data_IF_612578366932
#
_entry.id   IF_612578366932
#
_cell.length_a   1.000
_cell.length_b   1.000
_cell.length_c   1.000
_cell.angle_alpha   90.00
_cell.angle_beta   90.00
_cell.angle_gamma   90.00
#
_symmetry.space_group_name_H-M   'P 1'
#
loop_
_entity.id
_entity.type
_entity.pdbx_description
1 polymer ?
#
# COMPACT_ATOMS: atom_id res chain seq x y z
N UNK A 1 -17.70 -34.02 -25.51
CA UNK A 1 -18.18 -32.33 -25.72
C UNK A 1 -16.73 -32.03 -24.50
N UNK A 2 -15.72 -31.24 -24.37
CA UNK A 2 -15.10 -30.73 -23.19
C UNK A 2 -15.81 -29.79 -22.40
N UNK A 3 -15.87 -29.82 -21.26
CA UNK A 3 -16.73 -29.35 -20.36
C UNK A 3 -16.22 -27.61 -20.28
N UNK A 4 -16.33 -26.69 -20.52
CA UNK A 4 -15.97 -25.40 -20.61
C UNK A 4 -15.53 -25.43 -19.10
N UNK A 5 -14.23 -25.04 -18.98
CA UNK A 5 -13.21 -24.45 -17.47
C UNK A 5 -13.81 -22.98 -16.90
N UNK A 6 -14.19 -23.31 -15.77
CA UNK A 6 -14.25 -22.19 -15.50
C UNK A 6 -13.20 -21.48 -14.78
N UNK A 7 -13.19 -19.75 -15.34
CA UNK A 7 -12.30 -18.49 -15.26
C UNK A 7 -12.21 -18.82 -13.47
N UNK A 8 -11.17 -17.91 -12.71
CA UNK A 8 -10.58 -17.28 -11.46
C UNK A 8 -11.63 -16.47 -11.19
N UNK A 9 -11.66 -16.37 -9.86
CA UNK A 9 -13.01 -15.13 -9.47
C UNK A 9 -12.00 -14.05 -9.76
N UNK A 10 -12.69 -12.73 -9.43
CA UNK A 10 -12.00 -11.26 -9.48
C UNK A 10 -11.66 -11.10 -8.13
N UNK A 11 -10.57 -10.55 -8.18
CA UNK A 11 -9.56 -9.94 -6.57
C UNK A 11 -10.68 -8.92 -5.83
N UNK A 12 -10.78 -8.93 -4.55
CA UNK A 12 -11.50 -8.22 -4.35
C UNK A 12 -10.36 -7.38 -3.38
N UNK A 13 -10.17 -5.51 -3.61
CA UNK A 13 -8.97 -5.11 -3.52
C UNK A 13 -9.73 -3.77 -3.30
N UNK A 14 -9.92 -3.57 -2.21
CA UNK A 14 -10.64 -2.15 -1.79
C UNK A 14 -9.49 -1.07 -1.54
N UNK A 15 -9.76 -0.14 -1.98
CA UNK A 15 -9.07 1.30 -1.99
C UNK A 15 -9.00 1.69 -0.64
N UNK A 16 -7.89 1.81 0.02
CA UNK A 16 -7.96 2.15 1.38
C UNK A 16 -6.37 2.94 1.90
N UNK A 17 -6.59 3.46 3.15
CA UNK A 17 -5.26 4.40 3.36
C UNK A 17 -5.93 5.41 3.87
N UNK A 18 -5.19 5.88 5.52
CA UNK A 18 -5.52 7.06 6.19
C UNK A 18 -4.60 7.01 6.96
N UNK A 19 -4.62 8.70 7.42
CA UNK A 19 -3.98 9.04 8.66
C UNK A 19 -2.75 8.20 9.12
N UNK A 20 -2.21 7.30 9.66
CA UNK A 20 -1.02 6.96 9.74
C UNK A 20 -0.55 5.58 9.38
N UNK A 21 0.80 5.54 9.21
CA UNK A 21 0.95 3.58 8.43
C UNK A 21 0.43 2.72 9.00
N UNK A 22 0.91 2.91 10.96
CA UNK A 22 0.20 2.02 11.40
C UNK A 22 -1.60 1.55 11.58
N UNK A 23 -1.79 2.84 11.31
CA UNK A 23 -3.69 2.80 11.47
C UNK A 23 -3.77 2.04 10.17
N UNK A 24 -3.39 2.64 9.12
CA UNK A 24 -3.37 1.97 7.63
C UNK A 24 -3.37 0.32 7.54
N UNK A 25 -1.95 0.11 8.45
CA UNK A 25 -1.81 -1.15 8.22
C UNK A 25 -3.02 -2.02 8.84
N UNK A 26 -3.44 -1.45 10.19
CA UNK A 26 -4.35 -2.39 11.03
C UNK A 26 -5.44 -2.58 10.61
N UNK A 27 -5.99 -1.37 9.46
CA UNK A 27 -7.19 -1.85 8.56
C UNK A 27 -6.93 -2.72 7.86
N UNK A 28 -5.86 -2.77 6.73
CA UNK A 28 -5.33 -3.83 6.19
C UNK A 28 -5.87 -4.98 6.30
N UNK A 29 -5.08 -5.16 7.46
CA UNK A 29 -5.06 -6.46 8.10
C UNK A 29 -6.87 -7.17 8.72
N UNK A 30 -7.20 -5.84 9.14
CA UNK A 30 -9.01 -6.24 9.44
C UNK A 30 -9.56 -6.40 8.19
N UNK A 31 -9.21 -5.86 6.87
CA UNK A 31 -10.35 -6.21 6.01
C UNK A 31 -9.67 -7.55 5.27
N UNK A 32 -8.20 -7.99 5.25
CA UNK A 32 -8.11 -9.17 4.79
C UNK A 32 -8.61 -10.74 5.67
N UNK A 33 -8.55 -10.37 6.64
CA UNK A 33 -9.32 -10.99 7.89
C UNK A 33 -10.78 -10.94 7.63
N UNK A 34 -11.24 -10.00 6.76
CA UNK A 34 -12.70 -10.16 6.41
C UNK A 34 -13.00 -10.66 4.96
N UNK A 35 -11.96 -11.34 4.35
CA UNK A 35 -11.74 -11.80 3.09
C UNK A 35 -11.43 -10.95 1.74
N UNK A 36 -11.11 -9.89 1.86
CA UNK A 36 -10.12 -9.15 1.20
C UNK A 36 -9.37 -9.82 0.00
N UNK A 37 -8.85 -9.74 -0.63
CA UNK A 37 -8.00 -11.21 -1.06
C UNK A 37 -6.68 -10.09 -2.08
N UNK A 38 -6.39 -8.65 -2.16
CA UNK A 38 -5.63 -7.97 -2.40
C UNK A 38 -5.58 -6.43 -1.90
N UNK A 39 -4.43 -5.72 -1.90
CA UNK A 39 -4.53 -4.81 -0.94
C UNK A 39 -4.70 -3.14 -2.36
N UNK A 40 -4.86 -1.98 -1.98
CA UNK A 40 -5.03 -0.75 -2.55
C UNK A 40 -4.63 0.35 -1.76
N UNK A 41 -3.38 0.21 -1.99
CA UNK A 41 -2.64 1.77 -1.37
C UNK A 41 -3.00 3.06 -1.77
N UNK A 42 -4.00 3.74 -0.88
CA UNK A 42 -4.26 5.57 -1.16
C UNK A 42 -3.42 6.22 -0.38
N UNK A 43 -2.39 7.10 -0.84
CA UNK A 43 -1.73 7.96 -0.79
C UNK A 43 -2.19 8.64 -0.30
N UNK A 44 -1.58 9.69 0.69
CA UNK A 44 -1.90 11.38 1.41
C UNK A 44 -1.23 12.72 0.03
N UNK A 45 -1.61 13.79 0.18
CA UNK A 45 -1.64 14.33 -0.93
C UNK A 45 0.07 14.78 -0.91
N UNK A 46 0.70 15.07 0.25
CA UNK A 46 2.00 15.20 0.13
C UNK A 46 3.02 14.13 -0.67
N UNK A 47 2.82 13.03 -0.41
CA UNK A 47 3.22 11.87 -0.91
C UNK A 47 2.81 11.74 -2.36
N UNK A 48 1.72 12.25 -3.04
CA UNK A 48 1.93 12.27 -4.65
C UNK A 48 2.48 13.47 -4.35
N UNK A 49 2.71 14.13 -4.50
CA UNK A 49 3.51 15.25 -4.94
C UNK A 49 4.59 15.29 -4.56
N UNK A 50 5.25 14.52 -3.89
CA UNK A 50 6.53 14.73 -3.65
C UNK A 50 7.52 15.42 -2.39
N UNK A 51 6.15 15.70 -1.71
CA UNK A 51 6.96 16.54 -0.84
C UNK A 51 6.42 15.46 0.90
N UNK A 52 7.93 15.58 1.85
CA UNK A 52 7.83 15.03 2.87
C UNK A 52 6.90 15.58 3.58
N UNK A 53 6.25 15.10 5.26
CA UNK A 53 5.35 15.52 5.75
C UNK A 53 5.83 16.67 6.88
N UNK A 54 7.04 17.20 6.94
CA UNK A 54 7.32 18.38 7.38
C UNK A 54 7.91 19.70 7.00
N UNK A 55 7.08 19.48 5.14
CA UNK A 55 7.74 20.13 3.99
C UNK A 55 6.55 21.38 4.78
N UNK A 56 6.75 22.69 4.22
CA UNK A 56 5.66 23.77 4.32
C UNK A 56 4.43 23.56 3.47
N UNK A 57 4.04 22.82 2.39
CA UNK A 57 3.28 22.82 1.67
C UNK A 57 3.00 21.38 2.31
N UNK A 58 2.75 20.85 2.75
CA UNK A 58 2.25 19.55 3.35
C UNK A 58 1.38 19.71 4.55
N UNK A 59 1.50 21.14 5.15
CA UNK A 59 0.51 22.12 6.14
C UNK A 59 -0.82 21.44 5.68
N UNK A 60 -1.38 20.47 7.12
CA UNK A 60 -3.10 20.62 6.74
C UNK A 60 -3.39 19.30 6.15
N UNK A 61 -2.34 18.82 5.22
CA UNK A 61 -2.76 17.55 3.69
C UNK A 61 -2.25 16.33 4.29
N UNK A 62 -1.64 16.40 5.62
CA UNK A 62 -0.74 14.88 5.93
C UNK A 62 -1.30 14.26 6.83
N UNK A 63 -1.79 12.78 5.84
CA UNK A 63 -2.67 11.86 6.37
C UNK A 63 -4.45 11.99 6.27
N UNK A 64 -4.52 13.42 5.54
CA UNK A 64 -6.28 13.59 5.25
C UNK A 64 -7.07 12.37 4.60
N UNK A 65 -6.06 12.46 3.25
CA UNK A 65 -6.43 11.44 1.90
C UNK A 65 -6.37 10.18 1.70
N UNK A 66 -5.04 9.86 2.56
CA UNK A 66 -4.21 8.58 2.31
C UNK A 66 -3.15 8.24 3.56
N UNK A 67 -2.50 7.46 3.50
CA UNK A 67 -1.44 7.21 4.14
C UNK A 67 0.15 8.35 3.68
N UNK A 68 0.41 9.05 4.69
CA UNK A 68 1.64 9.46 4.56
C UNK A 68 3.05 8.85 4.10
N UNK A 69 3.87 8.51 3.32
CA UNK A 69 5.00 7.94 3.34
C UNK A 69 6.33 8.59 2.87
N UNK A 70 6.71 9.00 3.67
CA UNK A 70 7.96 9.98 3.28
C UNK A 70 9.49 9.25 3.28
N UNK A 71 9.67 7.59 4.34
CA UNK A 71 10.78 7.28 4.22
C UNK A 71 10.61 5.46 3.88
N UNK A 72 11.60 4.96 3.94
CA UNK A 72 10.96 3.16 4.03
C UNK A 72 10.30 2.96 5.09
N UNK A 73 11.04 3.49 6.61
CA UNK A 73 10.01 3.14 7.85
C UNK A 73 8.62 3.21 7.98
N UNK A 74 8.37 4.44 7.00
CA UNK A 74 6.79 4.11 6.88
C UNK A 74 6.56 2.99 6.01
N UNK A 75 6.75 2.17 4.97
CA UNK A 75 6.63 1.24 4.48
C UNK A 75 6.69 0.43 4.67
N UNK A 76 7.61 0.02 5.78
CA UNK A 76 8.17 -0.97 6.57
C UNK A 76 6.84 -1.03 7.59
N UNK A 77 6.38 -0.22 8.55
CA UNK A 77 5.51 0.24 9.36
C UNK A 77 4.01 -0.57 8.48
N UNK A 78 3.81 0.41 7.62
CA UNK A 78 2.87 0.04 6.54
C UNK A 78 2.32 -1.29 6.31
N UNK A 79 3.48 -2.29 6.00
CA UNK A 79 3.56 -3.34 5.43
C UNK A 79 3.50 -5.06 6.75
N UNK A 80 4.01 -4.31 8.14
CA UNK A 80 4.28 -5.04 9.44
C UNK A 80 3.25 -6.31 9.06
N UNK A 81 3.71 -7.45 9.09
CA UNK A 81 3.10 -8.30 9.62
C UNK A 81 2.06 -8.98 8.10
N UNK A 82 2.32 -8.41 7.38
CA UNK A 82 2.27 -8.35 5.91
C UNK A 82 3.14 -9.16 4.92
N UNK A 83 2.54 -10.42 4.43
CA UNK A 83 3.47 -11.13 3.57
C UNK A 83 3.86 -10.41 2.46
N UNK A 84 4.58 -9.69 1.77
CA UNK A 84 4.65 -8.90 0.72
C UNK A 84 4.13 -10.37 -0.73
N UNK A 85 5.42 -10.97 -0.30
CA UNK A 85 5.34 -12.11 -1.70
C UNK A 85 4.49 -12.88 -1.97
N UNK A 86 3.39 -13.60 -1.09
CA UNK A 86 2.19 -13.37 -1.09
C UNK A 86 0.92 -13.10 -1.82
N UNK A 87 0.92 -11.11 -1.74
CA UNK A 87 0.49 -10.17 -1.62
C UNK A 87 0.28 -10.03 -3.05
N UNK A 88 -1.23 -9.73 -3.63
CA UNK A 88 -1.13 -8.77 -4.33
C UNK A 88 -1.41 -7.19 -4.23
N UNK A 89 -0.45 -6.33 -4.49
CA UNK A 89 -1.05 -5.42 -3.68
C UNK A 89 -0.49 -4.55 -5.31
N UNK A 90 -1.64 -3.20 -5.05
CA UNK A 90 -1.72 -1.83 -6.16
C UNK A 90 -1.39 -0.52 -5.35
N UNK A 91 -0.80 0.10 -5.99
CA UNK A 91 -0.92 1.38 -5.38
C UNK A 91 -0.70 2.61 -6.09
N UNK A 92 -1.98 3.18 -5.40
CA UNK A 92 -2.63 4.26 -7.05
C UNK A 92 -1.23 5.92 -6.81
N UNK A 93 -0.51 5.83 -6.79
CA UNK A 93 0.43 6.44 -7.07
C UNK A 93 0.76 7.16 -8.74
N UNK A 94 1.40 8.09 -8.56
CA UNK A 94 1.76 8.53 -10.42
C UNK A 94 3.20 9.40 -10.41
N UNK A 95 3.52 10.70 -10.28
CA UNK A 95 4.55 11.22 -10.33
C UNK A 95 5.80 10.87 -9.31
N UNK A 96 5.70 10.30 -8.35
CA UNK A 96 6.34 9.67 -7.22
C UNK A 96 6.38 8.16 -7.58
N UNK A 97 6.03 7.56 -8.42
CA UNK A 97 5.67 6.22 -8.65
C UNK A 97 6.78 5.43 -8.46
N UNK A 98 8.16 5.81 -8.52
CA UNK A 98 9.27 5.19 -8.99
C UNK A 98 10.29 5.22 -7.59
N UNK A 99 9.85 6.13 -6.73
CA UNK A 99 10.54 6.11 -5.30
C UNK A 99 9.77 5.46 -4.40
N UNK A 100 8.24 5.41 -4.11
CA UNK A 100 7.18 4.15 -3.75
C UNK A 100 7.41 3.00 -4.04
N UNK A 101 7.59 2.36 -5.21
CA UNK A 101 7.83 1.29 -5.63
C UNK A 101 9.27 0.64 -5.13
N UNK A 102 10.31 1.66 -5.04
CA UNK A 102 11.88 1.05 -4.95
C UNK A 102 11.48 0.86 -3.21
N UNK A 103 11.12 2.08 -2.70
CA UNK A 103 10.32 1.85 -1.04
C UNK A 103 9.33 0.29 -0.90
N UNK A 104 8.64 0.09 -1.65
CA UNK A 104 8.03 -1.24 -2.01
C UNK A 104 9.01 -2.55 -2.00
N UNK A 105 9.89 -2.45 -3.08
CA UNK A 105 11.03 -3.72 -3.14
C UNK A 105 12.02 -3.89 -1.84
N UNK A 106 12.12 -2.43 -1.57
CA UNK A 106 13.23 -2.47 -0.22
C UNK A 106 12.32 -4.00 0.96
N UNK A 107 10.99 -3.10 1.29
CA UNK A 107 10.87 -4.10 2.39
C UNK A 107 10.49 -5.37 1.89
N UNK A 108 9.85 -5.58 0.35
CA UNK A 108 10.19 -6.96 0.43
C UNK A 108 10.93 -8.45 0.15
N UNK A 109 12.44 -7.36 -0.30
CA UNK A 109 13.56 -8.07 0.02
C UNK A 109 13.73 -8.47 1.28
N UNK A 110 13.22 -7.13 2.47
CA UNK A 110 13.46 -7.61 3.84
C UNK A 110 12.62 -8.80 4.19
N UNK A 111 11.68 -8.72 4.38
CA UNK A 111 10.77 -9.74 4.39
C UNK A 111 11.65 -11.12 3.35
N UNK A 112 12.06 -11.55 2.81
CA UNK A 112 13.16 -12.57 1.92
C UNK A 112 12.09 -13.00 0.89
N UNK A 113 11.30 -11.69 0.23
CA UNK A 113 10.62 -11.92 -1.15
C UNK A 113 11.60 -12.01 -2.41
N UNK A 114 11.23 -12.88 -3.46
CA UNK A 114 12.46 -13.11 -4.73
C UNK A 114 11.57 -11.97 -5.69
N UNK A 115 12.10 -10.74 -6.15
CA UNK A 115 11.63 -9.47 -6.38
C UNK A 115 12.21 -9.21 -7.66
#
# INVERSE_FOLDING_TARGET
>A
MSQPQKDRPWLIRTYAGHSTAEASNALYRTNLEKGQTGLSVAFDLPTQTGYDSDHVLSRGEVGKVGVPVCHLGDMRTLFQDIPLEKMNTSMTINATAPWLLALYIAVAEEQGADV
#
